data_IF_259774093054
#
_entry.id   IF_259774093054
#
_cell.length_a   1.000
_cell.length_b   1.000
_cell.length_c   1.000
_cell.angle_alpha   90.00
_cell.angle_beta   90.00
_cell.angle_gamma   90.00
#
_symmetry.space_group_name_H-M   'P 1'
#
loop_
_entity.id
_entity.type
_entity.pdbx_description
1 polymer ?
#
# COMPACT_ATOMS: atom_id res chain seq x y z
N UNK A 1 79.39 -30.39 -11.12
CA UNK A 1 79.37 -29.17 -11.78
C UNK A 1 78.16 -28.56 -10.17
N UNK A 2 78.06 -27.39 -9.70
CA UNK A 2 77.52 -26.35 -8.94
C UNK A 2 75.87 -26.64 -8.87
N UNK A 3 75.60 -26.42 -7.74
CA UNK A 3 74.32 -25.76 -7.45
C UNK A 3 74.22 -24.40 -7.13
N UNK A 4 73.18 -23.45 -7.43
CA UNK A 4 72.04 -23.20 -5.92
C UNK A 4 70.88 -23.20 -6.19
N UNK A 5 69.75 -23.29 -5.19
CA UNK A 5 69.24 -22.79 -4.24
C UNK A 5 67.71 -21.34 -4.84
N UNK A 6 66.74 -21.64 -4.58
CA UNK A 6 66.18 -20.76 -3.85
C UNK A 6 64.27 -21.59 -3.24
N UNK A 7 64.57 -21.53 -2.17
CA UNK A 7 63.69 -20.98 -1.08
C UNK A 7 62.28 -20.91 -1.02
N UNK A 8 61.68 -20.81 0.23
CA UNK A 8 60.65 -21.33 0.90
C UNK A 8 59.84 -19.68 0.86
N UNK A 9 58.48 -19.83 1.32
CA UNK A 9 57.73 -20.24 2.37
C UNK A 9 56.26 -20.64 2.07
N UNK A 10 55.69 -21.47 3.12
CA UNK A 10 54.48 -21.74 3.78
C UNK A 10 54.26 -20.32 4.06
N UNK A 11 52.58 -20.01 4.21
CA UNK A 11 52.22 -19.42 4.73
C UNK A 11 50.43 -19.29 4.43
N UNK A 12 49.97 -19.83 5.53
CA UNK A 12 48.01 -19.43 6.13
C UNK A 12 47.29 -18.88 5.07
N UNK A 13 45.90 -19.36 5.14
CA UNK A 13 44.56 -19.51 4.74
C UNK A 13 44.35 -18.12 5.66
N UNK A 14 43.71 -17.47 5.01
CA UNK A 14 42.85 -16.00 5.42
C UNK A 14 41.38 -16.73 5.64
N UNK A 15 41.01 -17.18 6.69
CA UNK A 15 39.52 -17.22 7.06
C UNK A 15 39.32 -15.71 7.29
N UNK A 16 38.33 -15.17 7.01
CA UNK A 16 38.07 -13.75 6.93
C UNK A 16 37.06 -13.11 6.29
N UNK A 17 36.14 -12.81 6.31
CA UNK A 17 35.27 -12.29 7.40
C UNK A 17 33.67 -12.55 7.49
N UNK A 18 32.77 -12.47 8.56
CA UNK A 18 31.81 -12.72 9.31
C UNK A 18 31.04 -11.34 8.18
N UNK A 19 29.99 -11.71 7.63
CA UNK A 19 28.99 -10.79 7.05
C UNK A 19 27.66 -10.12 7.92
N UNK A 20 28.26 -9.16 8.39
CA UNK A 20 27.24 -7.85 8.99
C UNK A 20 26.51 -8.79 9.87
N UNK A 21 27.15 -8.81 10.96
CA UNK A 21 26.26 -8.58 12.30
C UNK A 21 25.33 -7.34 11.81
N UNK A 22 24.15 -6.95 11.73
CA UNK A 22 23.58 -5.68 11.43
C UNK A 22 23.40 -5.52 13.10
N UNK A 23 23.80 -3.95 13.79
CA UNK A 23 23.24 -3.68 14.97
C UNK A 23 22.25 -3.73 15.58
N UNK A 24 22.09 -4.67 16.30
CA UNK A 24 20.34 -4.74 16.35
C UNK A 24 19.97 -3.57 17.38
N UNK A 25 19.17 -2.79 16.84
CA UNK A 25 19.04 -1.64 17.41
C UNK A 25 17.68 -2.16 18.06
N UNK A 26 18.21 -1.76 19.82
CA UNK A 26 17.55 -2.34 20.91
C UNK A 26 16.18 -0.83 20.97
N UNK A 27 15.04 -1.50 20.22
CA UNK A 27 13.84 -0.54 20.35
C UNK A 27 12.64 -1.28 20.07
N UNK A 28 11.88 -0.64 20.59
CA UNK A 28 10.00 -1.02 19.98
C UNK A 28 10.01 -0.33 18.52
N UNK A 29 9.82 -0.34 17.44
CA UNK A 29 8.92 0.48 16.32
C UNK A 29 7.30 -0.24 16.58
N UNK A 30 6.73 1.20 16.60
CA UNK A 30 4.89 0.32 16.31
C UNK A 30 4.54 1.39 15.17
N UNK A 31 4.18 0.70 14.21
CA UNK A 31 2.75 1.70 13.09
C UNK A 31 1.68 1.83 13.68
N UNK A 32 1.40 2.83 13.65
CA UNK A 32 -0.18 2.76 13.88
C UNK A 32 -0.71 2.74 12.32
N UNK A 33 -2.30 1.71 12.31
CA UNK A 33 -3.44 1.61 11.71
C UNK A 33 -3.67 2.86 11.39
N UNK A 34 -3.45 4.19 11.34
CA UNK A 34 -4.37 5.09 10.76
C UNK A 34 -2.97 5.09 9.29
N UNK A 35 -1.92 4.63 9.48
CA UNK A 35 -0.86 5.10 8.98
C UNK A 35 -0.64 3.71 7.38
N UNK A 36 -1.07 2.62 7.77
CA UNK A 36 -0.96 1.71 6.81
C UNK A 36 -2.31 1.69 6.02
N UNK A 37 -3.19 2.14 6.66
CA UNK A 37 -4.29 2.22 5.87
C UNK A 37 -4.27 3.53 4.86
N UNK A 38 -3.60 4.76 5.21
CA UNK A 38 -3.00 5.48 4.69
C UNK A 38 -2.21 5.05 3.31
N UNK A 39 -1.22 4.10 3.05
CA UNK A 39 -0.55 3.39 2.79
C UNK A 39 -1.25 2.33 1.58
N UNK A 40 -2.28 1.39 2.51
CA UNK A 40 -3.19 1.03 1.66
C UNK A 40 -4.16 1.81 0.26
N UNK A 41 -4.66 2.93 1.09
CA UNK A 41 -5.47 3.95 0.13
C UNK A 41 -4.46 4.87 -0.99
N UNK A 42 -3.41 4.93 -0.81
CA UNK A 42 -2.46 5.21 -2.27
C UNK A 42 -2.79 3.99 -2.85
N UNK A 43 -2.09 2.86 -2.42
CA UNK A 43 -2.05 1.91 -3.70
C UNK A 43 -3.11 1.60 -3.84
N UNK A 44 -4.70 1.13 -3.32
CA UNK A 44 -5.82 1.03 -3.98
C UNK A 44 -6.51 2.22 -4.57
N UNK A 45 -5.62 3.02 -4.60
CA UNK A 45 -6.39 4.41 -5.65
C UNK A 45 -5.38 4.01 -6.70
N UNK A 46 -4.59 3.70 -7.12
CA UNK A 46 -3.25 3.49 -8.30
C UNK A 46 -3.74 2.67 -8.57
N UNK A 47 -4.85 1.47 -8.32
CA UNK A 47 -5.00 0.36 -9.07
C UNK A 47 -5.81 0.99 -10.52
N UNK A 48 -6.04 0.00 -11.35
CA UNK A 48 -6.19 0.96 -13.02
C UNK A 48 -7.61 0.11 -12.84
N UNK A 49 -8.68 1.18 -13.17
CA UNK A 49 -10.30 0.99 -12.97
C UNK A 49 -10.65 1.30 -12.00
N UNK A 50 -9.96 1.80 -10.51
CA UNK A 50 -10.63 2.21 -9.68
C UNK A 50 -10.62 4.24 -9.54
N UNK A 51 -12.09 4.93 -9.69
CA UNK A 51 -12.60 5.98 -9.86
C UNK A 51 -12.47 6.31 -8.64
N UNK A 52 -13.25 5.66 -7.22
CA UNK A 52 -12.86 6.40 -6.05
C UNK A 52 -12.72 5.10 -4.78
N UNK A 53 -12.53 5.67 -3.75
CA UNK A 53 -12.45 4.58 -2.48
C UNK A 53 -13.74 4.94 -1.39
N UNK A 54 -14.61 4.25 -1.23
CA UNK A 54 -15.60 4.64 -0.31
C UNK A 54 -17.14 4.65 -1.01
N UNK A 55 -18.37 4.79 -0.73
CA UNK A 55 -19.46 4.62 -1.12
C UNK A 55 -20.26 6.39 -1.15
N UNK A 56 -21.39 6.39 -2.41
CA UNK A 56 -21.42 7.67 -3.18
C UNK A 56 -21.87 8.85 -1.41
N UNK A 57 -22.22 8.58 -0.38
CA UNK A 57 -22.35 9.35 0.46
C UNK A 57 -21.19 10.29 0.80
N UNK A 58 -20.49 9.57 0.54
CA UNK A 58 -19.09 10.31 1.29
C UNK A 58 -18.93 11.26 0.39
N UNK A 59 -19.30 11.39 -1.01
CA UNK A 59 -19.22 12.96 -1.63
C UNK A 59 -20.14 14.14 -1.51
N UNK A 60 -21.41 13.51 -1.50
CA UNK A 60 -22.38 14.23 -1.00
C UNK A 60 -22.05 15.09 0.49
N UNK A 61 -21.23 14.23 1.60
CA UNK A 61 -20.86 14.92 2.78
C UNK A 61 -19.32 15.86 2.63
N UNK A 62 -19.00 15.30 1.35
CA UNK A 62 -17.42 15.67 0.80
C UNK A 62 -17.47 17.53 0.99
N UNK A 63 -18.48 17.88 -0.05
CA UNK A 63 -18.62 19.01 -0.12
C UNK A 63 -18.63 20.37 1.29
N UNK A 64 -18.88 19.72 2.60
CA UNK A 64 -18.99 20.40 3.66
C UNK A 64 -17.55 19.97 4.24
N UNK A 65 -17.16 18.86 4.24
CA UNK A 65 -15.86 18.16 4.99
C UNK A 65 -14.77 19.01 4.32
N UNK A 66 -14.84 18.87 3.03
CA UNK A 66 -13.38 19.58 2.56
C UNK A 66 -12.92 20.99 2.58
N UNK A 67 -13.75 21.87 3.79
CA UNK A 67 -13.23 22.91 4.27
C UNK A 67 -12.61 23.12 5.67
N UNK A 68 -12.72 21.72 6.52
CA UNK A 68 -12.43 21.19 7.90
C UNK A 68 -11.65 20.41 8.31
N UNK A 69 -11.22 19.24 7.17
CA UNK A 69 -10.66 18.04 7.46
C UNK A 69 -9.78 17.60 5.92
N UNK A 70 -8.84 18.10 5.98
CA UNK A 70 -7.92 17.40 5.03
C UNK A 70 -8.19 16.09 4.57
N UNK A 71 -8.34 16.08 3.09
CA UNK A 71 -8.48 14.79 2.37
C UNK A 71 -7.78 13.25 3.06
N UNK A 72 -9.05 12.52 3.12
CA UNK A 72 -8.97 11.44 4.33
C UNK A 72 -9.23 10.25 3.10
N UNK A 73 -7.35 9.97 3.12
CA UNK A 73 -7.12 9.11 2.42
C UNK A 73 -7.46 7.89 2.87
N UNK A 74 -7.69 7.65 3.80
CA UNK A 74 -8.48 6.17 4.34
C UNK A 74 -9.86 6.08 4.24
N UNK A 75 -10.47 7.00 3.57
CA UNK A 75 -11.91 6.67 3.60
C UNK A 75 -11.88 5.99 2.30
N UNK A 76 -12.88 4.51 3.46
CA UNK A 76 -13.16 3.50 2.63
C UNK A 76 -12.37 2.25 2.77
N UNK A 77 -11.43 2.79 3.79
CA UNK A 77 -10.48 1.67 4.17
C UNK A 77 -10.36 0.90 5.28
N UNK A 78 -10.50 0.03 5.82
CA UNK A 78 -10.48 -0.12 7.25
C UNK A 78 -9.36 -1.34 7.41
N UNK A 79 -8.34 -1.33 8.66
CA UNK A 79 -7.37 -2.09 9.03
C UNK A 79 -7.02 -2.30 10.36
N UNK A 80 -7.11 -3.97 10.66
CA UNK A 80 -6.93 -4.18 11.84
C UNK A 80 -5.22 -4.44 11.70
N UNK A 81 -4.31 -4.14 12.77
CA UNK A 81 -3.30 -4.66 12.75
C UNK A 81 -2.82 -5.33 13.71
N UNK A 82 -2.42 -6.54 13.59
CA UNK A 82 -1.83 -7.24 14.89
C UNK A 82 -0.02 -7.05 15.23
N UNK A 83 0.83 -7.97 15.47
CA UNK A 83 2.18 -7.20 15.76
C UNK A 83 3.16 -7.43 14.96
N UNK A 84 2.56 -8.30 13.79
CA UNK A 84 3.27 -8.70 12.68
C UNK A 84 2.46 -8.73 11.27
N UNK A 85 1.32 -9.04 11.55
CA UNK A 85 0.20 -9.58 10.18
C UNK A 85 -0.79 -8.27 10.70
N UNK A 86 -1.50 -8.03 9.50
CA UNK A 86 -2.73 -7.38 8.93
C UNK A 86 -3.59 -7.51 8.19
N UNK A 87 -4.97 -7.32 8.22
CA UNK A 87 -6.46 -7.43 7.68
C UNK A 87 -6.50 -6.03 7.50
N UNK A 88 -6.78 -6.42 5.98
CA UNK A 88 -7.57 -4.96 5.37
C UNK A 88 -8.98 -5.24 4.46
N UNK A 89 -10.15 -4.64 5.05
CA UNK A 89 -11.26 -4.25 3.91
C UNK A 89 -11.13 -2.69 3.00
N UNK A 90 -11.27 -2.79 2.14
CA UNK A 90 -11.45 -2.00 0.87
C UNK A 90 -12.65 -1.85 -0.02
N UNK A 91 -13.13 -0.75 0.38
CA UNK A 91 -14.47 -0.29 -0.65
C UNK A 91 -14.15 0.55 -1.61
N UNK A 92 -14.77 0.04 -2.78
CA UNK A 92 -14.33 0.84 -4.27
C UNK A 92 -15.44 1.05 -4.90
N UNK A 93 -15.23 2.26 -5.69
CA UNK A 93 -16.19 2.40 -6.55
C UNK A 93 -14.87 2.18 -8.27
N UNK A 94 -15.73 1.77 -9.00
CA UNK A 94 -14.99 0.97 -10.31
C UNK A 94 -15.32 2.14 -11.37
N UNK A 95 -14.83 2.44 -12.88
CA UNK A 95 -14.70 3.03 -13.64
C UNK A 95 -15.33 2.35 -14.82
N UNK A 96 -16.57 2.38 -14.98
CA UNK A 96 -16.82 1.79 -16.58
C UNK A 96 -16.29 2.06 -17.80
N UNK A 97 -15.60 1.05 -18.22
CA UNK A 97 -16.27 0.01 -18.81
C UNK A 97 -15.21 -1.31 -17.99
N UNK A 98 -14.74 -0.91 -16.97
CA UNK A 98 -13.81 -1.93 -16.50
C UNK A 98 -14.66 -3.46 -15.79
N UNK A 99 -13.40 -4.41 -16.01
CA UNK A 99 -14.08 -5.60 -15.18
C UNK A 99 -14.10 -5.34 -13.89
N UNK A 100 -14.76 -5.69 -13.45
CA UNK A 100 -14.50 -5.83 -11.79
C UNK A 100 -13.62 -6.66 -11.05
N UNK A 101 -13.78 -7.84 -11.48
CA UNK A 101 -13.01 -8.75 -11.36
C UNK A 101 -11.52 -8.63 -10.92
N UNK A 102 -11.00 -8.11 -12.41
CA UNK A 102 -9.62 -7.30 -13.04
C UNK A 102 -9.37 -6.12 -11.60
N UNK A 103 -10.11 -5.50 -11.44
CA UNK A 103 -10.23 -4.40 -10.80
C UNK A 103 -10.07 -4.45 -9.41
N UNK A 104 -10.60 -5.51 -8.61
CA UNK A 104 -10.56 -6.10 -6.94
C UNK A 104 -9.16 -6.32 -7.08
N UNK A 105 -8.61 -7.45 -8.37
CA UNK A 105 -7.72 -7.96 -8.20
C UNK A 105 -6.33 -7.06 -8.38
N UNK A 106 -6.65 -6.03 -9.01
CA UNK A 106 -5.45 -4.94 -9.10
C UNK A 106 -5.07 -4.37 -7.77
N UNK A 107 -6.55 -4.32 -7.46
CA UNK A 107 -6.66 -3.04 -6.05
C UNK A 107 -6.25 -4.40 -4.56
N UNK A 108 -6.36 -5.71 -4.44
CA UNK A 108 -5.53 -6.45 -3.61
C UNK A 108 -4.11 -6.98 -3.89
N UNK A 109 -3.62 -7.15 -4.95
CA UNK A 109 -2.36 -7.07 -5.05
C UNK A 109 -1.51 -5.90 -4.99
N UNK A 110 -1.84 -4.73 -5.72
CA UNK A 110 -1.59 -3.37 -5.08
C UNK A 110 -1.34 -3.42 -3.53
N UNK A 111 -2.82 -3.41 -2.94
CA UNK A 111 -2.47 -3.10 -1.44
C UNK A 111 -1.34 -3.95 -0.45
N UNK A 112 -1.59 -5.54 -0.85
CA UNK A 112 -0.25 -6.63 -0.56
C UNK A 112 1.03 -5.83 -0.94
N UNK A 113 1.61 -5.88 -2.20
CA UNK A 113 2.54 -5.46 -2.17
C UNK A 113 2.93 -4.25 -1.32
N UNK A 114 2.16 -3.20 -0.96
CA UNK A 114 2.15 -1.84 -0.91
C UNK A 114 2.83 -1.81 0.53
N UNK A 115 1.70 -2.89 1.20
CA UNK A 115 2.21 -2.77 2.79
C UNK A 115 3.21 -3.82 2.68
N UNK A 116 3.61 -5.02 2.10
CA UNK A 116 4.58 -6.03 2.17
C UNK A 116 5.95 -5.20 2.51
N UNK A 117 6.08 -4.13 1.46
CA UNK A 117 6.89 -3.39 0.48
C UNK A 117 7.32 -2.26 1.83
N UNK A 118 6.62 -1.65 1.93
CA UNK A 118 6.61 -0.02 2.53
C UNK A 118 6.32 -0.06 4.09
N UNK A 119 5.58 -0.98 4.63
CA UNK A 119 5.18 -1.34 6.05
C UNK A 119 5.91 -2.22 6.93
N UNK A 120 6.35 -3.42 6.00
CA UNK A 120 6.92 -4.35 6.43
C UNK A 120 6.06 -5.53 7.58
N UNK A 121 4.99 -5.07 7.00
CA UNK A 121 4.22 -6.46 7.62
C UNK A 121 3.35 -7.29 6.88
N UNK A 122 3.12 -8.55 7.41
CA UNK A 122 2.69 -9.59 7.02
C UNK A 122 0.87 -8.93 6.29
N UNK A 123 0.55 -9.49 5.37
CA UNK A 123 -0.39 -9.07 4.74
C UNK A 123 -1.18 -10.69 5.04
N UNK A 124 -2.37 -10.55 6.00
CA UNK A 124 -3.50 -12.15 6.38
C UNK A 124 -4.39 -11.69 4.88
N UNK A 125 -4.73 -10.73 4.88
CA UNK A 125 -6.03 -10.84 4.36
C UNK A 125 -6.45 -9.09 3.18
N UNK A 126 -6.63 -8.97 2.15
CA UNK A 126 -7.73 -7.93 1.61
C UNK A 126 -9.33 -8.35 1.14
N UNK A 127 -9.86 -8.10 1.86
CA UNK A 127 -10.99 -7.84 1.15
C UNK A 127 -11.56 -6.89 0.34
N UNK A 128 -12.24 -6.94 -0.99
CA UNK A 128 -12.39 -5.85 -1.74
C UNK A 128 -14.11 -5.81 -1.97
N UNK A 129 -14.85 -4.85 -1.68
CA UNK A 129 -15.92 -4.28 -1.77
C UNK A 129 -16.68 -3.54 -2.57
N UNK A 130 -16.90 -3.78 -3.78
CA UNK A 130 -17.25 -3.08 -4.94
C UNK A 130 -18.99 -2.55 -4.92
N UNK A 131 -18.76 -1.17 -4.32
CA UNK A 131 -19.84 -0.24 -4.12
C UNK A 131 -20.74 0.02 -5.17
N UNK A 132 -20.74 0.72 -5.88
CA UNK A 132 -20.70 1.28 -7.10
C UNK A 132 -19.91 1.13 -8.52
N UNK A 133 -20.16 1.86 -9.55
CA UNK A 133 -19.85 1.55 -10.81
C UNK A 133 -20.08 3.39 -10.91
N UNK A 134 -18.97 4.00 -11.30
CA UNK A 134 -19.06 5.49 -12.34
C UNK A 134 -19.35 5.23 -13.47
N UNK A 135 -20.36 5.54 -14.22
CA UNK A 135 -20.56 5.85 -15.17
C UNK A 135 -20.50 7.50 -16.23
N UNK A 136 -19.48 7.39 -17.10
CA UNK A 136 -19.03 8.96 -17.83
C UNK A 136 -20.19 9.93 -17.92
N UNK A 137 -21.12 9.32 -17.49
CA UNK A 137 -22.81 10.45 -17.82
C UNK A 137 -22.83 11.34 -16.44
N UNK A 138 -22.49 10.51 -15.47
CA UNK A 138 -22.81 10.98 -14.17
C UNK A 138 -22.18 12.33 -13.49
N UNK A 139 -20.76 12.24 -14.13
CA UNK A 139 -20.20 13.75 -14.05
C UNK A 139 -20.39 15.21 -14.71
N UNK A 140 -21.38 14.88 -15.74
CA UNK A 140 -22.53 16.11 -16.46
C UNK A 140 -23.80 16.46 -15.62
N UNK A 141 -24.32 15.58 -14.43
CA UNK A 141 -25.04 15.99 -13.52
C UNK A 141 -24.69 17.12 -12.10
N UNK A 142 -23.61 16.97 -12.26
CA UNK A 142 -23.08 17.37 -10.92
C UNK A 142 -22.72 18.76 -11.13
N UNK A 143 -22.20 19.81 -12.26
CA UNK A 143 -22.43 21.08 -12.53
C UNK A 143 -23.84 21.95 -12.69
N UNK A 144 -24.72 21.06 -12.78
CA UNK A 144 -26.26 21.83 -12.78
C UNK A 144 -26.80 22.29 -11.17
N UNK A 145 -26.99 21.50 -10.34
CA UNK A 145 -27.03 21.64 -8.82
C UNK A 145 -26.53 22.64 -8.12
N UNK A 146 -24.88 23.22 -8.65
CA UNK A 146 -24.66 24.45 -7.81
C UNK A 146 -24.85 25.76 -8.57
N UNK A 147 -25.82 25.50 -9.18
CA UNK A 147 -26.69 26.82 -9.67
C UNK A 147 -27.90 27.64 -9.35
N UNK A 148 -28.49 26.56 -7.99
CA UNK A 148 -29.64 27.18 -7.40
C UNK A 148 -29.19 27.92 -6.26
N UNK A 149 -29.09 29.05 -6.55
CA UNK A 149 -29.32 29.87 -5.03
C UNK A 149 -30.60 30.29 -4.30
#
# INVERSE_FOLDING_TARGET
MANPTSSNPTTSTPATAGVGSTPHTLGKTVINDSVVAKVAGIAAREASGVYALGGGAARAFGAIREAVAGTDQAQGISVEVGETQVAVDVTIVAEYPAPLQDVADGVRSGVIRAIESIVGLEVTEVNVTVNDVHLPSDDKNDDTEARVQ
#
